data_IF_556639546940
#
_entry.id   IF_556639546940
#
_cell.length_a   1.000
_cell.length_b   1.000
_cell.length_c   1.000
_cell.angle_alpha   90.00
_cell.angle_beta   90.00
_cell.angle_gamma   90.00
#
_symmetry.space_group_name_H-M   'P 1'
#
loop_
_entity.id
_entity.type
_entity.pdbx_description
1 polymer ?
#
# COMPACT_ATOMS: atom_id res chain seq x y z
N UNK A 1 24.88 -28.59 -36.33
CA UNK A 1 25.14 -27.94 -34.75
C UNK A 1 24.59 -26.43 -34.56
N UNK A 2 24.23 -26.08 -33.85
CA UNK A 2 23.99 -24.85 -32.83
C UNK A 2 23.42 -23.55 -33.56
N UNK A 3 23.14 -22.45 -32.88
CA UNK A 3 22.19 -21.73 -32.40
C UNK A 3 21.18 -21.10 -32.81
N UNK A 4 19.85 -21.69 -32.77
CA UNK A 4 18.74 -20.24 -32.59
C UNK A 4 18.81 -19.13 -31.80
N UNK A 5 19.05 -18.02 -32.16
CA UNK A 5 19.19 -17.12 -31.22
C UNK A 5 17.79 -16.63 -30.54
N UNK A 6 16.85 -17.61 -29.82
CA UNK A 6 16.13 -16.53 -29.09
C UNK A 6 16.41 -15.43 -28.02
N UNK A 7 16.14 -14.02 -28.86
CA UNK A 7 15.98 -13.08 -28.51
C UNK A 7 14.69 -13.26 -27.68
N UNK A 8 14.44 -13.56 -26.16
CA UNK A 8 13.44 -13.34 -25.30
C UNK A 8 12.26 -12.11 -25.69
N UNK A 9 10.83 -12.61 -25.65
CA UNK A 9 9.75 -11.84 -25.92
C UNK A 9 9.59 -10.69 -24.46
N UNK A 10 9.88 -9.82 -24.94
CA UNK A 10 10.42 -8.15 -24.33
C UNK A 10 8.16 -8.16 -24.18
N UNK A 11 7.69 -8.96 -22.76
CA UNK A 11 6.27 -8.55 -22.24
C UNK A 11 5.98 -7.13 -21.97
N UNK A 12 4.79 -6.93 -22.41
CA UNK A 12 3.79 -5.82 -22.50
C UNK A 12 3.82 -4.71 -21.49
N UNK A 13 3.65 -3.92 -21.67
CA UNK A 13 3.79 -2.83 -20.27
C UNK A 13 2.93 -3.59 -18.88
N UNK A 14 4.03 -3.73 -17.75
CA UNK A 14 3.21 -4.82 -16.24
C UNK A 14 2.29 -3.88 -16.52
N UNK A 15 1.07 -4.69 -16.23
CA UNK A 15 -0.02 -4.24 -15.52
C UNK A 15 0.26 -3.57 -13.93
N UNK A 16 -0.13 -1.32 -14.38
CA UNK A 16 0.25 -1.19 -12.64
C UNK A 16 -0.94 -0.73 -11.87
N UNK A 17 -1.30 -0.70 -10.53
CA UNK A 17 -2.74 -0.37 -10.20
C UNK A 17 -1.91 0.51 -8.97
N UNK A 18 -2.07 1.98 -8.50
CA UNK A 18 -2.51 2.31 -7.33
C UNK A 18 -3.15 2.27 -6.43
N UNK A 19 -3.58 1.75 -5.14
CA UNK A 19 -4.62 1.76 -4.52
C UNK A 19 -4.71 2.95 -3.48
N UNK A 20 -4.73 3.99 -3.49
CA UNK A 20 -4.61 4.95 -2.44
C UNK A 20 -5.89 5.33 -1.87
N UNK A 21 -5.83 4.85 -0.62
CA UNK A 21 -7.07 4.41 0.04
C UNK A 21 -7.79 5.74 0.69
N UNK A 22 -9.26 6.21 1.16
CA UNK A 22 -9.75 6.48 2.29
C UNK A 22 -8.72 6.13 3.71
N UNK A 23 -9.18 7.14 4.21
CA UNK A 23 -8.05 7.00 5.66
C UNK A 23 -8.62 7.60 6.71
N UNK A 24 -8.20 7.64 7.52
CA UNK A 24 -8.18 8.81 8.95
C UNK A 24 -7.70 10.17 8.45
N UNK A 25 -6.72 10.14 7.64
CA UNK A 25 -6.03 11.31 6.90
C UNK A 25 -5.50 11.84 8.32
N UNK A 26 -4.77 11.57 9.06
CA UNK A 26 -4.21 12.06 10.47
C UNK A 26 -4.01 13.24 10.09
N UNK A 27 -2.81 13.73 9.86
CA UNK A 27 -2.74 15.59 9.66
C UNK A 27 -3.76 16.54 9.09
N UNK A 28 -4.57 16.20 8.29
CA UNK A 28 -5.73 16.68 7.83
C UNK A 28 -6.59 16.72 8.97
N UNK A 29 -7.24 15.47 9.99
CA UNK A 29 -7.48 15.09 10.85
C UNK A 29 -7.56 16.21 12.09
N UNK A 30 -6.51 16.38 12.13
CA UNK A 30 -5.66 17.86 13.03
C UNK A 30 -6.05 19.12 12.94
N UNK A 31 -6.17 19.64 11.70
CA UNK A 31 -6.44 20.93 11.59
C UNK A 31 -7.68 21.25 10.61
N UNK A 32 -8.45 20.18 10.10
CA UNK A 32 -9.95 20.59 9.74
C UNK A 32 -10.99 20.06 10.69
N UNK A 33 -11.61 20.65 11.61
CA UNK A 33 -13.11 20.11 12.34
C UNK A 33 -14.63 19.98 11.21
N UNK A 34 -14.39 20.66 10.08
CA UNK A 34 -15.82 20.27 9.42
C UNK A 34 -15.36 18.80 8.29
N UNK A 35 -16.28 18.25 8.45
CA UNK A 35 -16.41 16.68 7.95
C UNK A 35 -15.18 15.83 8.52
N UNK A 36 -14.82 16.16 9.77
CA UNK A 36 -13.40 15.26 10.56
C UNK A 36 -14.53 13.85 11.00
N UNK A 37 -13.29 13.15 10.18
CA UNK A 37 -13.50 11.10 10.25
C UNK A 37 -13.73 11.22 12.18
N UNK A 38 -13.28 11.68 13.10
CA UNK A 38 -13.27 11.93 14.60
C UNK A 38 -14.20 12.14 15.35
N UNK A 39 -15.42 13.10 14.33
CA UNK A 39 -16.92 13.43 15.01
C UNK A 39 -17.40 12.15 15.19
N UNK A 40 -18.11 12.45 16.18
CA UNK A 40 -18.89 11.39 16.99
C UNK A 40 -19.82 10.58 16.30
N UNK A 41 -20.82 11.13 15.26
CA UNK A 41 -21.63 11.20 14.18
C UNK A 41 -20.55 9.77 12.98
N UNK A 42 -19.84 10.05 12.86
CA UNK A 42 -18.82 9.23 11.73
C UNK A 42 -18.20 8.01 13.14
N UNK A 43 -18.29 7.59 13.86
CA UNK A 43 -16.98 6.63 14.36
C UNK A 43 -17.83 5.42 13.89
N UNK A 44 -18.85 5.21 13.70
CA UNK A 44 -18.75 3.24 13.22
C UNK A 44 -18.40 3.64 11.42
N UNK A 45 -18.43 4.72 10.56
CA UNK A 45 -17.31 4.84 9.78
C UNK A 45 -16.00 4.61 9.38
N UNK A 46 -15.51 5.28 10.83
CA UNK A 46 -14.08 5.36 11.01
C UNK A 46 -14.17 4.17 11.28
N UNK A 47 -14.56 3.06 12.46
CA UNK A 47 -14.22 2.09 12.55
C UNK A 47 -13.93 1.10 11.82
N UNK A 48 -15.23 0.47 10.61
CA UNK A 48 -14.80 -0.03 9.20
C UNK A 48 -13.92 0.15 8.32
N UNK A 49 -13.12 1.49 8.50
CA UNK A 49 -12.18 1.70 7.42
C UNK A 49 -11.11 0.78 6.91
N UNK A 50 -10.44 0.19 8.05
CA UNK A 50 -9.50 -1.17 7.82
C UNK A 50 -10.41 -2.16 6.78
N UNK A 51 -11.55 -2.36 7.10
CA UNK A 51 -12.48 -3.31 6.65
C UNK A 51 -12.16 -2.98 4.97
N UNK A 52 -12.91 -1.82 4.65
CA UNK A 52 -13.10 -1.12 3.38
C UNK A 52 -11.94 -1.35 2.71
N UNK A 53 -10.95 -0.66 3.29
CA UNK A 53 -9.32 -0.87 2.81
C UNK A 53 -9.01 -1.95 2.27
N UNK A 54 -9.20 -2.98 3.33
CA UNK A 54 -9.05 -4.58 2.73
C UNK A 54 -9.69 -4.65 1.16
N UNK A 55 -10.90 -4.07 1.30
CA UNK A 55 -11.81 -4.30 0.35
C UNK A 55 -11.78 -3.88 -0.72
N UNK A 56 -10.76 -2.43 -0.99
CA UNK A 56 -10.54 -1.98 -1.87
C UNK A 56 -9.11 -2.53 -2.69
N UNK A 57 -8.42 -2.66 -1.50
CA UNK A 57 -6.79 -3.53 -1.61
C UNK A 57 -7.13 -4.77 -3.09
N UNK A 58 -7.90 -5.39 -2.10
CA UNK A 58 -8.52 -6.84 -2.65
C UNK A 58 -8.71 -6.43 -4.19
N UNK A 59 -9.40 -5.39 -4.62
CA UNK A 59 -10.35 -5.40 -5.93
C UNK A 59 -8.87 -4.67 -6.77
N UNK A 60 -8.03 -3.90 -6.10
CA UNK A 60 -6.77 -3.68 -7.09
C UNK A 60 -6.19 -4.58 -7.56
N UNK A 61 -5.89 -5.68 -6.55
CA UNK A 61 -5.01 -6.94 -7.01
C UNK A 61 -5.90 -7.95 -7.73
N UNK A 62 -7.03 -8.16 -7.80
CA UNK A 62 -7.75 -8.83 -8.40
C UNK A 62 -7.89 -8.52 -10.11
N UNK A 63 -7.65 -7.17 -10.07
CA UNK A 63 -7.81 -6.08 -11.35
C UNK A 63 -6.43 -6.23 -11.60
N UNK A 64 -5.34 -6.76 -11.25
CA UNK A 64 -3.98 -6.95 -11.50
C UNK A 64 -3.88 -8.12 -12.75
N UNK A 65 -2.82 -7.92 -13.83
CA UNK A 65 -2.99 -9.06 -14.03
C UNK A 65 -1.36 -9.91 -13.64
N UNK A 66 -1.52 -11.37 -13.59
CA UNK A 66 -0.12 -11.99 -13.04
C UNK A 66 1.10 -11.71 -13.41
N UNK A 67 1.40 -11.28 -12.50
CA UNK A 67 2.97 -10.94 -13.16
C UNK A 67 2.94 -9.19 -12.58
N UNK A 68 1.84 -8.19 -12.45
CA UNK A 68 1.32 -7.50 -12.56
C UNK A 68 2.23 -6.87 -11.11
N UNK A 69 2.13 -5.24 -10.96
CA UNK A 69 2.48 -4.68 -9.79
C UNK A 69 1.15 -3.98 -9.42
N UNK A 70 0.94 -3.79 -7.46
CA UNK A 70 -0.17 -3.01 -6.88
C UNK A 70 0.86 -2.15 -5.78
N UNK A 71 0.42 -0.58 -5.69
CA UNK A 71 1.08 -0.12 -4.73
C UNK A 71 -0.32 0.39 -4.09
N UNK A 72 -0.13 0.05 -2.92
CA UNK A 72 -1.04 0.03 -1.71
C UNK A 72 -0.78 1.66 -0.77
N UNK A 73 -1.45 2.42 -0.76
CA UNK A 73 -1.20 3.83 0.18
C UNK A 73 -2.15 4.67 1.11
N UNK A 74 -1.77 5.29 1.77
CA UNK A 74 -2.43 5.83 2.69
C UNK A 74 -1.61 6.99 3.27
N UNK A 75 -2.40 8.26 3.79
CA UNK A 75 -1.79 9.06 4.51
C UNK A 75 -2.73 8.95 6.30
N UNK A 76 -2.23 8.09 7.09
CA UNK A 76 -2.18 7.20 8.09
C UNK A 76 -0.96 6.62 9.09
N UNK A 77 -0.86 6.85 10.07
CA UNK A 77 -0.06 6.40 10.90
C UNK A 77 0.09 4.82 11.54
N UNK A 78 -1.47 5.03 11.13
CA UNK A 78 -2.12 3.61 12.31
C UNK A 78 -1.43 2.10 11.37
N UNK A 79 -1.09 1.32 11.61
CA UNK A 79 -0.78 -0.17 11.37
C UNK A 79 -2.30 -1.03 11.21
N UNK A 80 -3.40 -0.56 12.18
CA UNK A 80 -4.61 -0.87 11.59
C UNK A 80 -4.73 -0.69 10.39
N UNK A 81 -4.59 0.56 9.65
CA UNK A 81 -4.96 0.79 8.05
C UNK A 81 -3.77 0.50 7.55
N UNK A 82 -2.80 0.38 7.82
CA UNK A 82 -1.88 -0.22 7.06
C UNK A 82 -0.83 -1.59 6.60
N UNK A 83 -0.21 -1.99 7.10
CA UNK A 83 0.15 -3.42 7.43
C UNK A 83 -0.68 -4.38 8.00
N UNK A 84 -1.86 -4.43 8.34
CA UNK A 84 -2.97 -5.07 8.66
C UNK A 84 -3.70 -5.19 7.35
N UNK A 85 -3.98 -4.19 6.53
CA UNK A 85 -4.94 -4.04 5.42
C UNK A 85 -4.00 -5.03 4.42
N UNK A 86 -2.60 -4.55 4.84
CA UNK A 86 -1.58 -5.53 3.13
C UNK A 86 -2.15 -7.18 3.65
N UNK A 87 -1.75 -7.28 5.13
CA UNK A 87 -1.79 -8.31 5.62
C UNK A 87 -2.99 -9.38 4.88
N UNK A 88 -4.02 -8.61 5.64
CA UNK A 88 -5.46 -9.61 5.74
C UNK A 88 -5.78 -9.14 3.99
N UNK A 89 -6.07 -8.21 3.42
CA UNK A 89 -5.93 -8.44 1.80
C UNK A 89 -5.08 -9.65 0.82
N UNK A 90 -3.91 -9.95 1.51
CA UNK A 90 -3.06 -11.33 1.07
C UNK A 90 -3.75 -12.06 1.44
N UNK A 91 -4.30 -12.68 2.54
CA UNK A 91 -5.14 -13.50 3.43
C UNK A 91 -6.59 -13.92 2.56
N UNK A 92 -7.12 -12.64 2.35
CA UNK A 92 -8.46 -12.88 1.68
C UNK A 92 -8.13 -13.62 0.04
N UNK A 93 -7.15 -12.93 -0.11
CA UNK A 93 -6.87 -13.48 -1.87
C UNK A 93 -6.15 -14.61 -1.88
N UNK A 94 -5.27 -15.28 -1.18
CA UNK A 94 -5.38 -16.43 -0.86
C UNK A 94 -6.10 -17.61 -0.83
N UNK A 95 -7.08 -17.29 0.44
CA UNK A 95 -8.27 -18.25 0.65
C UNK A 95 -9.53 -18.34 -0.15
N UNK A 96 -9.84 -17.00 -0.54
CA UNK A 96 -11.02 -17.23 -1.65
C UNK A 96 -11.33 -17.17 -3.29
N UNK A 97 -9.87 -16.89 -3.43
CA UNK A 97 -9.26 -17.11 -5.59
C UNK A 97 -8.21 -17.60 -5.31
N UNK A 98 -7.62 -18.10 -4.65
CA UNK A 98 -6.34 -18.97 -4.61
C UNK A 98 -5.06 -18.56 -5.77
N UNK A 99 -5.44 -16.77 -5.27
CA UNK A 99 -4.32 -15.51 -5.68
C UNK A 99 -3.17 -15.70 -4.74
N UNK A 100 -2.01 -15.91 -4.97
CA UNK A 100 -0.70 -15.42 -4.69
C UNK A 100 0.05 -14.32 -4.48
N UNK A 101 0.18 -13.30 -3.58
CA UNK A 101 0.53 -12.33 -3.82
C UNK A 101 1.53 -11.90 -2.85
N UNK A 102 2.79 -11.08 -3.76
CA UNK A 102 4.64 -11.33 -3.16
C UNK A 102 4.27 -9.58 -2.53
N UNK A 103 5.09 -9.28 -1.32
CA UNK A 103 5.23 -8.06 -0.76
C UNK A 103 7.02 -7.25 -1.64
N UNK A 104 7.28 -7.08 -2.18
CA UNK A 104 8.79 -6.59 -2.82
C UNK A 104 9.10 -6.10 -1.75
N UNK A 105 10.14 -5.89 -1.31
CA UNK A 105 11.20 -4.94 -0.11
C UNK A 105 11.96 -3.74 -1.19
N UNK A 106 11.46 -2.89 -0.23
CA UNK A 106 11.07 -1.78 -0.92
C UNK A 106 12.66 -0.90 0.14
N UNK A 107 13.97 -1.61 0.90
CA UNK A 107 14.43 -0.97 1.57
C UNK A 107 15.65 -0.33 1.34
N UNK A 108 15.70 -0.87 -0.37
CA UNK A 108 16.82 0.18 -1.31
C UNK A 108 15.91 1.36 -1.22
N UNK A 109 14.96 1.71 -1.87
CA UNK A 109 13.90 2.68 -1.74
C UNK A 109 14.01 3.43 -0.99
N UNK A 110 13.43 3.04 0.05
CA UNK A 110 13.90 3.88 1.29
C UNK A 110 15.25 4.49 1.63
N UNK A 111 16.00 3.63 1.44
CA UNK A 111 17.67 4.38 1.33
C UNK A 111 17.83 5.66 0.49
N UNK A 112 17.58 5.29 -0.78
CA UNK A 112 17.60 6.36 -1.51
C UNK A 112 17.09 8.14 -1.09
N UNK A 113 16.09 7.51 -0.54
CA UNK A 113 14.84 9.24 -0.64
C UNK A 113 15.45 9.43 1.47
N UNK A 114 16.59 8.86 2.05
CA UNK A 114 16.36 8.75 3.44
C UNK A 114 16.94 10.33 3.51
N UNK A 115 17.60 11.26 2.90
CA UNK A 115 18.18 12.56 2.95
C UNK A 115 16.98 13.46 2.67
N UNK A 116 16.02 13.18 2.52
CA UNK A 116 14.52 13.76 2.30
C UNK A 116 13.98 13.57 2.69
N UNK A 117 13.47 12.62 3.04
CA UNK A 117 12.10 11.94 4.14
C UNK A 117 12.58 10.98 5.60
N UNK A 118 11.96 11.36 6.65
CA UNK A 118 12.08 10.47 7.47
C UNK A 118 11.11 9.06 7.78
N UNK A 119 12.20 8.13 7.19
CA UNK A 119 10.82 7.04 7.55
C UNK A 119 10.78 6.23 8.95
N UNK A 120 9.62 5.46 9.17
CA UNK A 120 9.73 4.71 10.14
C UNK A 120 10.29 3.44 10.54
N UNK A 121 11.29 3.37 11.19
CA UNK A 121 12.41 2.05 11.29
C UNK A 121 12.28 0.76 11.01
N UNK A 122 10.57 0.24 11.81
CA UNK A 122 9.71 -1.10 11.79
C UNK A 122 9.00 -1.61 11.37
N UNK A 123 8.57 -0.97 10.03
CA UNK A 123 7.01 -1.59 9.40
C UNK A 123 7.62 -3.19 9.32
N UNK A 124 6.90 -4.16 8.97
CA UNK A 124 6.93 -5.45 9.13
C UNK A 124 6.69 -5.25 7.62
N UNK A 125 5.75 -4.86 6.61
CA UNK A 125 6.09 -4.49 4.94
C UNK A 125 5.77 -3.60 4.91
N UNK A 126 5.56 -3.03 3.61
CA UNK A 126 5.96 -1.77 2.83
C UNK A 126 6.83 -0.54 3.60
N UNK A 127 6.72 0.77 3.42
CA UNK A 127 7.27 1.88 4.42
C UNK A 127 6.76 2.74 4.80
N UNK A 128 6.88 3.55 5.83
CA UNK A 128 6.41 4.63 6.83
C UNK A 128 6.87 6.06 6.49
N UNK A 129 6.97 6.85 6.06
CA UNK A 129 7.09 8.36 6.01
C UNK A 129 6.24 8.99 7.50
N UNK A 130 7.13 9.69 7.86
CA UNK A 130 6.46 9.89 9.10
C UNK A 130 7.28 11.49 9.23
N UNK A 131 5.93 12.23 10.18
CA UNK A 131 6.69 13.54 10.36
C UNK A 131 8.13 13.87 11.33
N UNK A 132 8.47 15.15 10.56
CA UNK A 132 9.88 15.34 11.20
C UNK A 132 10.02 16.57 11.05
N UNK A 133 10.58 17.83 12.53
CA UNK A 133 10.56 19.32 12.45
C UNK A 133 11.30 19.25 11.20
N UNK A 134 12.75 18.82 10.84
CA UNK A 134 13.52 19.13 10.16
C UNK A 134 13.12 18.03 8.65
N UNK A 135 12.41 17.85 8.75
CA UNK A 135 11.55 16.91 7.09
C UNK A 135 10.00 16.67 7.12
N UNK A 136 9.51 18.08 7.41
CA UNK A 136 7.64 17.79 7.82
C UNK A 136 6.94 17.25 6.51
N UNK A 137 7.33 16.04 6.03
CA UNK A 137 6.25 15.51 5.09
C UNK A 137 5.74 14.66 5.85
N UNK A 138 4.83 13.67 5.08
CA UNK A 138 3.96 12.54 5.30
C UNK A 138 2.87 13.34 6.37
N UNK A 139 2.09 12.15 7.41
CA UNK A 139 2.49 10.54 7.12
C UNK A 139 2.14 10.18 5.60
N UNK A 140 2.68 9.31 5.11
CA UNK A 140 2.82 8.58 4.38
C UNK A 140 3.07 7.31 4.45
N UNK A 141 2.28 6.15 4.25
CA UNK A 141 2.22 5.06 3.90
C UNK A 141 2.63 4.40 2.93
N UNK A 142 3.09 3.52 2.34
CA UNK A 142 3.02 2.44 1.20
C UNK A 142 3.42 1.09 1.23
N UNK A 143 2.92 0.41 0.53
CA UNK A 143 3.36 -1.13 0.35
C UNK A 143 3.13 -1.40 -1.26
N UNK A 144 4.15 -1.68 -1.84
CA UNK A 144 4.41 -2.48 -3.39
C UNK A 144 4.34 -4.27 -3.20
N UNK A 145 3.63 -4.47 -4.49
CA UNK A 145 3.49 -6.29 -4.38
C UNK A 145 2.81 -6.62 -5.38
N UNK A 146 3.80 -8.17 -5.68
CA UNK A 146 3.27 -8.21 -7.26
C UNK A 146 2.56 -9.53 -7.05
N UNK A 147 1.59 -9.52 -7.94
CA UNK A 147 0.32 -10.58 -8.05
C UNK A 147 0.96 -11.34 -8.80
N UNK A 148 1.05 -13.23 -8.25
CA UNK A 148 2.01 -14.14 -9.27
C UNK A 148 0.47 -14.85 -10.09
N UNK A 149 -0.19 -14.96 -9.37
CA UNK A 149 -1.24 -16.31 -10.20
C UNK A 149 -2.37 -15.36 -10.46
#
# INVERSE_FOLDING_TARGET
MLHFHQRGCQPFPSCQVLVDVPCTTDRHSLHEEENNIFQRSRKKERQMLPMLQVQLLAAGLLATKPGGYVVYSTCSLSHLQNEYVVQGAIELLANQYNIEVRVEDLTHFRKLFMDTFSFFPSCQVGELVIPNLLANFGPMYFCKMCRLT
#
